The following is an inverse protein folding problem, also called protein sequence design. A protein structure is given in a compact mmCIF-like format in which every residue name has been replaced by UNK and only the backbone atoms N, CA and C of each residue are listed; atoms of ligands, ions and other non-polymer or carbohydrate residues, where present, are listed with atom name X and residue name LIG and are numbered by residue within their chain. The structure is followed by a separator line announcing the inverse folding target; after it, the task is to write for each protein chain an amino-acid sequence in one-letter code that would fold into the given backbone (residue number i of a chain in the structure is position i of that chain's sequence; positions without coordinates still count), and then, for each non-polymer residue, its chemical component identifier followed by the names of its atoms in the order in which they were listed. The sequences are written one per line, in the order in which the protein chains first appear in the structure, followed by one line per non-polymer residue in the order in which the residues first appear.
data_IF_223872491155
#
_entry.id   IF_223872491155
#
_cell.length_a   1.000
_cell.length_b   1.000
_cell.length_c   1.000
_cell.angle_alpha   90.00
_cell.angle_beta   90.00
_cell.angle_gamma   90.00
#
_symmetry.space_group_name_H-M   'P 1'
#
loop_
_entity.id
_entity.type
_entity.pdbx_description
1 polymer ?
#
# COMPACT_ATOMS: atom_id res chain seq x y z
N UNK A 1 13.84 29.37 -45.31
CA UNK A 1 13.86 28.92 -46.33
C UNK A 1 14.14 27.76 -46.72
N UNK A 2 13.29 26.94 -47.94
CA UNK A 2 13.29 25.63 -48.17
C UNK A 2 14.34 25.78 -49.66
N UNK A 3 14.87 24.60 -49.82
CA UNK A 3 15.31 24.49 -51.39
C UNK A 3 15.01 22.79 -51.48
N UNK A 4 14.23 22.38 -52.40
CA UNK A 4 13.84 21.20 -52.65
C UNK A 4 14.94 20.77 -54.08
N UNK A 5 15.54 19.22 -54.09
CA UNK A 5 15.37 18.61 -55.41
C UNK A 5 15.64 16.84 -54.54
N UNK A 6 14.74 16.08 -54.84
CA UNK A 6 14.05 15.15 -55.95
C UNK A 6 15.18 14.33 -56.80
N UNK A 7 14.96 13.48 -56.72
CA UNK A 7 15.48 12.64 -57.47
C UNK A 7 14.82 10.54 -57.52
N UNK A 8 13.86 10.02 -57.91
CA UNK A 8 13.36 8.42 -58.04
C UNK A 8 14.08 7.85 -59.17
N UNK A 9 13.74 6.37 -58.84
CA UNK A 9 12.75 5.78 -58.92
C UNK A 9 13.28 4.07 -58.93
N UNK A 10 12.39 3.01 -58.66
CA UNK A 10 12.43 1.55 -59.29
C UNK A 10 12.70 0.59 -58.25
N UNK A 11 11.67 0.14 -57.70
CA UNK A 11 11.69 -1.36 -57.24
C UNK A 11 11.09 -2.22 -57.86
N UNK A 12 10.21 -3.64 -58.16
CA UNK A 12 10.35 -4.52 -57.24
C UNK A 12 11.10 -6.00 -57.85
N UNK A 13 11.55 -7.00 -56.81
CA UNK A 13 11.46 -8.28 -57.73
C UNK A 13 11.02 -9.53 -56.09
N UNK A 14 10.19 -10.39 -56.97
CA UNK A 14 9.19 -11.22 -56.64
C UNK A 14 9.64 -12.49 -55.76
N UNK A 15 8.13 -12.91 -55.21
CA UNK A 15 9.03 -14.58 -54.74
C UNK A 15 8.88 -15.70 -55.76
N UNK A 16 9.21 -16.82 -55.00
CA UNK A 16 8.58 -18.35 -55.76
C UNK A 16 7.51 -18.89 -54.83
N UNK A 17 6.54 -19.66 -54.88
CA UNK A 17 6.28 -20.18 -56.22
C UNK A 17 5.89 -21.85 -55.38
N UNK A 18 4.65 -22.51 -55.27
CA UNK A 18 4.33 -23.62 -54.83
C UNK A 18 4.09 -24.76 -56.03
N UNK A 19 4.30 -25.97 -55.27
CA UNK A 19 3.89 -27.38 -55.83
C UNK A 19 3.85 -28.29 -55.17
N UNK A 20 2.99 -29.21 -54.93
CA UNK A 20 2.22 -29.95 -55.39
C UNK A 20 1.81 -31.64 -54.94
N UNK A 21 0.32 -31.83 -54.78
CA UNK A 21 0.11 -33.08 -55.19
C UNK A 21 0.34 -34.15 -53.94
N UNK A 22 -0.25 -35.28 -53.35
CA UNK A 22 -1.50 -35.64 -53.69
C UNK A 22 -2.47 -37.11 -52.27
N UNK A 23 -3.29 -37.32 -52.54
CA UNK A 23 -3.95 -38.09 -52.08
C UNK A 23 -4.07 -39.01 -50.69
N UNK A 24 -5.04 -39.61 -50.04
CA UNK A 24 -6.42 -40.53 -50.57
C UNK A 24 -7.49 -40.38 -49.95
N UNK A 25 -8.95 -40.15 -49.90
CA UNK A 25 -10.01 -41.36 -49.90
C UNK A 25 -10.30 -41.82 -48.51
N UNK A 26 -11.74 -42.41 -47.76
CA UNK A 26 -12.83 -42.22 -48.38
C UNK A 26 -13.31 -42.26 -46.71
N UNK A 27 -15.06 -42.16 -46.84
CA UNK A 27 -16.19 -42.99 -46.74
C UNK A 27 -16.55 -42.23 -45.11
N UNK A 28 -18.01 -41.65 -45.06
CA UNK A 28 -19.37 -41.88 -45.49
C UNK A 28 -20.23 -41.91 -44.20
N UNK A 29 -21.61 -41.59 -44.04
CA UNK A 29 -22.74 -41.06 -45.23
C UNK A 29 -24.11 -40.89 -43.38
N UNK A 30 -24.44 -40.26 -44.16
CA UNK A 30 -26.37 -40.15 -43.56
C UNK A 30 -26.50 -39.10 -42.39
N UNK A 31 -27.44 -37.96 -42.33
CA UNK A 31 -28.74 -38.07 -43.22
C UNK A 31 -30.12 -37.40 -42.51
N UNK A 32 -30.27 -36.42 -42.96
CA UNK A 32 -32.05 -35.97 -42.29
C UNK A 32 -32.05 -35.35 -40.84
N UNK A 33 -32.56 -34.37 -40.47
CA UNK A 33 -33.61 -33.68 -41.05
C UNK A 33 -34.21 -32.65 -40.63
N UNK A 34 -34.52 -31.42 -40.77
CA UNK A 34 -35.71 -30.47 -40.88
C UNK A 34 -35.28 -29.58 -39.19
N UNK A 35 -35.63 -28.30 -39.46
CA UNK A 35 -36.41 -27.28 -38.47
C UNK A 35 -36.01 -26.24 -38.45
N UNK A 36 -36.00 -24.96 -38.96
CA UNK A 36 -36.30 -23.64 -39.25
C UNK A 36 -37.02 -23.49 -37.84
N UNK A 37 -35.98 -21.77 -37.87
CA UNK A 37 -36.34 -21.04 -36.94
C UNK A 37 -34.81 -19.78 -36.56
N UNK A 38 -35.02 -19.27 -37.69
CA UNK A 38 -34.64 -17.81 -37.91
C UNK A 38 -34.99 -16.74 -36.52
N UNK A 39 -33.32 -17.04 -35.94
CA UNK A 39 -33.46 -15.81 -34.68
C UNK A 39 -31.94 -14.86 -35.16
N UNK A 40 -31.88 -14.11 -35.25
CA UNK A 40 -30.49 -13.21 -35.61
C UNK A 40 -30.07 -12.89 -34.09
N UNK A 41 -29.01 -13.76 -33.86
CA UNK A 41 -28.12 -13.05 -32.36
C UNK A 41 -27.03 -12.20 -33.33
N UNK A 42 -27.53 -11.07 -32.91
CA UNK A 42 -27.01 -9.61 -32.44
C UNK A 42 -25.51 -10.21 -31.46
N UNK A 43 -24.36 -10.43 -32.35
CA UNK A 43 -22.96 -10.90 -31.56
C UNK A 43 -23.03 -9.16 -31.27
N UNK A 44 -23.13 -8.95 -29.85
CA UNK A 44 -22.56 -7.65 -29.10
C UNK A 44 -21.29 -8.37 -28.72
N UNK A 45 -19.95 -7.87 -29.74
CA UNK A 45 -18.41 -7.95 -29.67
C UNK A 45 -18.22 -7.12 -28.30
N UNK A 46 -17.84 -8.16 -27.19
CA UNK A 46 -17.68 -7.62 -26.21
C UNK A 46 -16.25 -6.40 -26.67
N UNK A 47 -16.08 -5.39 -25.86
CA UNK A 47 -15.45 -4.34 -26.24
C UNK A 47 -14.04 -4.64 -25.75
N UNK A 48 -12.41 -5.21 -26.03
CA UNK A 48 -11.63 -5.58 -24.98
C UNK A 48 -11.58 -4.73 -24.07
N UNK A 49 -12.27 -5.22 -22.61
CA UNK A 49 -11.45 -4.32 -21.59
C UNK A 49 -10.17 -4.06 -21.59
N UNK A 50 -9.83 -2.45 -21.42
CA UNK A 50 -8.26 -1.89 -21.98
C UNK A 50 -7.68 -2.87 -20.55
N UNK A 51 -6.54 -3.36 -21.36
CA UNK A 51 -5.57 -3.53 -20.53
C UNK A 51 -4.96 -2.72 -19.42
N UNK A 52 -5.40 -2.72 -17.84
CA UNK A 52 -5.17 -1.68 -17.07
C UNK A 52 -3.14 -2.05 -17.15
N UNK A 53 -2.73 -0.42 -17.54
CA UNK A 53 -1.38 -0.71 -17.82
C UNK A 53 -0.53 -0.65 -16.36
N UNK A 54 0.15 -1.69 -16.00
CA UNK A 54 0.73 -1.21 -14.59
C UNK A 54 0.98 0.25 -14.20
N UNK A 55 1.33 0.90 -13.46
CA UNK A 55 2.16 2.35 -13.01
C UNK A 55 3.68 1.38 -12.66
N UNK A 56 4.35 1.72 -14.00
CA UNK A 56 5.60 1.33 -13.82
C UNK A 56 6.45 2.62 -14.03
N UNK A 57 7.85 2.61 -13.11
CA UNK A 57 9.03 3.62 -12.78
C UNK A 57 10.00 3.33 -13.90
N UNK A 58 9.90 4.47 -14.66
CA UNK A 58 11.50 4.92 -15.64
C UNK A 58 12.41 5.35 -15.41
N UNK A 59 12.03 6.11 -13.98
CA UNK A 59 13.41 6.81 -13.60
C UNK A 59 14.42 6.16 -12.67
N UNK A 60 15.66 6.13 -12.28
CA UNK A 60 16.35 5.44 -11.88
C UNK A 60 16.04 5.45 -10.03
N UNK A 61 16.21 4.36 -9.40
CA UNK A 61 15.59 3.84 -8.36
C UNK A 61 17.00 4.04 -7.26
N UNK A 62 18.10 3.28 -7.50
CA UNK A 62 19.05 3.27 -6.82
C UNK A 62 20.04 4.10 -6.95
N UNK A 63 20.12 4.98 -6.53
CA UNK A 63 21.48 6.35 -6.83
C UNK A 63 22.77 6.24 -6.74
N UNK A 64 22.57 5.15 -5.21
CA UNK A 64 23.63 4.41 -4.75
C UNK A 64 24.16 5.89 -3.74
N UNK A 65 24.22 6.67 -3.81
CA UNK A 65 24.56 8.27 -2.85
C UNK A 65 24.87 7.54 -1.39
N UNK A 66 25.84 7.62 -1.11
CA UNK A 66 26.40 7.52 0.86
C UNK A 66 26.58 8.97 1.67
N UNK A 67 26.05 8.47 2.71
CA UNK A 67 26.23 9.27 3.86
C UNK A 67 27.06 8.78 5.04
N UNK A 68 27.88 9.56 5.13
CA UNK A 68 28.84 8.95 6.20
C UNK A 68 28.66 9.66 7.67
N UNK A 69 28.90 9.22 8.88
CA UNK A 69 29.45 9.93 10.19
C UNK A 69 30.42 11.04 9.92
N UNK A 70 30.69 11.54 10.95
CA UNK A 70 31.87 12.49 11.32
C UNK A 70 33.24 11.89 11.13
N UNK A 71 33.10 10.20 11.78
CA UNK A 71 34.51 9.74 11.50
C UNK A 71 34.89 8.89 10.55
N UNK A 72 33.77 9.21 9.69
CA UNK A 72 34.13 8.63 7.84
C UNK A 72 33.26 7.29 7.86
N UNK A 73 32.53 6.74 9.50
CA UNK A 73 31.83 5.98 8.97
C UNK A 73 30.76 5.79 8.36
N UNK A 74 30.44 4.87 6.99
CA UNK A 74 29.22 4.57 6.25
C UNK A 74 27.84 4.21 6.98
N UNK A 75 26.77 5.37 7.33
CA UNK A 75 25.50 5.11 7.36
C UNK A 75 24.83 4.25 6.61
N UNK A 76 24.62 5.13 5.42
CA UNK A 76 23.30 4.34 4.66
C UNK A 76 23.92 4.77 3.22
N UNK A 77 22.95 4.03 2.33
CA UNK A 77 22.82 4.26 0.91
C UNK A 77 21.67 5.14 0.47
N UNK A 78 21.69 6.54 -0.20
CA UNK A 78 20.55 7.00 -0.34
C UNK A 78 20.26 7.64 -1.31
N UNK A 79 19.16 8.37 -2.23
CA UNK A 79 18.69 8.89 -3.44
C UNK A 79 19.24 10.36 -3.02
N UNK A 80 19.85 11.20 -4.81
CA UNK A 80 20.40 12.24 -4.33
C UNK A 80 19.30 13.45 -4.18
N UNK A 81 18.42 13.51 -4.16
CA UNK A 81 17.39 14.13 -3.25
C UNK A 81 17.83 14.10 -1.89
N UNK A 82 18.05 12.96 -0.91
CA UNK A 82 17.82 13.37 0.46
C UNK A 82 19.25 13.67 0.96
N UNK A 83 20.52 13.53 -0.65
CA UNK A 83 21.69 14.20 -0.09
C UNK A 83 21.76 15.55 -0.88
N UNK A 84 20.50 16.05 -1.94
CA UNK A 84 20.75 18.00 -1.79
C UNK A 84 20.04 17.98 -0.45
N UNK A 85 19.20 17.78 0.19
CA UNK A 85 18.64 18.38 1.45
C UNK A 85 19.43 18.39 2.46
N UNK A 86 20.67 18.01 2.57
CA UNK A 86 21.73 17.65 3.65
C UNK A 86 22.36 19.16 3.46
N UNK A 87 22.43 19.04 2.08
CA UNK A 87 23.89 19.90 1.57
C UNK A 87 22.97 21.28 1.59
N UNK A 88 21.56 21.48 1.14
CA UNK A 88 21.14 23.00 1.08
C UNK A 88 20.60 23.55 2.56
N UNK A 89 21.20 22.48 3.47
CA UNK A 89 20.86 22.90 4.65
C UNK A 89 22.37 23.25 5.90
N UNK A 90 23.09 22.79 4.90
CA UNK A 90 24.60 23.28 5.80
C UNK A 90 24.73 22.19 6.92
N UNK A 91 24.27 21.06 6.46
CA UNK A 91 24.18 19.81 7.80
C UNK A 91 25.18 18.52 7.18
N UNK A 92 25.64 18.86 6.02
CA UNK A 92 26.77 18.01 5.70
C UNK A 92 27.67 18.63 3.98
N UNK A 93 29.17 17.62 4.06
CA UNK A 93 29.67 18.01 3.22
C UNK A 93 30.17 17.31 1.78
N UNK A 94 30.19 17.59 1.00
CA UNK A 94 30.67 16.71 -0.44
C UNK A 94 31.93 16.38 0.07
N UNK A 95 32.29 14.56 -0.11
CA UNK A 95 34.01 14.13 0.17
C UNK A 95 33.89 13.19 -0.77
N UNK A 96 32.87 12.80 -1.99
CA UNK A 96 33.33 12.17 -3.37
C UNK A 96 32.11 12.47 -3.90
N UNK A 97 32.24 12.40 -5.31
CA UNK A 97 31.64 13.07 -6.22
C UNK A 97 30.56 11.32 -6.98
N UNK A 98 31.94 10.41 -7.22
CA UNK A 98 31.10 9.54 -7.63
C UNK A 98 31.64 7.76 -6.77
N UNK A 99 30.85 7.35 -6.18
CA UNK A 99 28.98 7.89 -6.17
C UNK A 99 29.35 9.01 -5.14
N UNK A 100 28.26 9.85 -5.13
CA UNK A 100 28.38 10.95 -4.22
C UNK A 100 28.21 10.66 -2.79
N UNK A 101 29.05 11.32 -1.98
CA UNK A 101 28.96 10.87 -1.05
C UNK A 101 29.20 12.20 0.08
N UNK A 102 28.43 12.06 1.06
CA UNK A 102 28.18 13.33 1.44
C UNK A 102 28.62 12.78 3.45
N UNK A 103 29.72 13.99 4.08
CA UNK A 103 29.63 13.02 5.53
C UNK A 103 28.92 13.98 6.17
N UNK A 104 28.42 13.89 7.12
CA UNK A 104 27.55 14.78 8.31
C UNK A 104 28.42 15.60 9.44
N UNK A 105 28.12 17.18 9.28
CA UNK A 105 28.96 17.70 10.11
C UNK A 105 28.29 17.27 11.76
N UNK A 106 27.69 16.61 11.75
CA UNK A 106 27.00 16.47 13.32
C UNK A 106 27.03 15.19 13.71
N UNK A 107 27.41 14.35 14.91
CA UNK A 107 27.21 12.93 15.60
C UNK A 107 25.56 12.23 15.00
N UNK A 108 25.11 11.69 14.44
CA UNK A 108 23.53 11.14 14.53
C UNK A 108 23.61 10.20 15.68
N UNK A 109 22.35 9.90 15.94
CA UNK A 109 21.78 9.40 17.36
C UNK A 109 22.11 8.21 16.92
N UNK A 110 22.67 7.40 15.95
CA UNK A 110 22.42 6.05 15.68
C UNK A 110 22.88 5.58 14.27
N UNK A 111 23.82 4.96 14.31
CA UNK A 111 25.26 4.76 13.18
C UNK A 111 24.13 3.79 12.06
N UNK A 112 23.30 4.15 12.23
CA UNK A 112 21.71 3.88 10.81
C UNK A 112 22.29 2.35 10.74
N UNK A 113 22.41 2.15 9.55
CA UNK A 113 22.99 0.47 8.89
C UNK A 113 24.62 -0.11 9.11
N UNK A 114 24.87 0.75 9.75
CA UNK A 114 26.37 0.21 9.73
C UNK A 114 26.39 -1.43 10.21
N UNK A 115 27.68 -1.88 9.76
CA UNK A 115 27.41 -3.30 9.98
C UNK A 115 26.82 -4.24 8.86
N UNK A 116 25.49 -3.45 8.24
CA UNK A 116 24.95 -4.07 7.35
C UNK A 116 25.21 -4.48 6.00
N UNK A 117 26.15 -4.94 5.55
CA UNK A 117 26.23 -5.27 4.04
C UNK A 117 24.87 -5.36 3.28
N UNK A 118 23.81 -5.75 3.30
CA UNK A 118 22.92 -5.64 2.04
C UNK A 118 22.25 -4.19 1.96
N UNK A 119 22.07 -3.29 3.16
CA UNK A 119 22.04 -1.91 2.80
C UNK A 119 23.11 -1.01 2.28
N UNK A 120 24.10 -1.26 3.00
CA UNK A 120 25.47 -0.59 2.51
C UNK A 120 25.54 -1.37 0.80
N UNK A 121 24.90 -2.12 0.72
CA UNK A 121 25.27 -2.94 -0.91
C UNK A 121 25.17 -2.15 -1.55
N UNK A 122 26.12 -1.21 -3.51
CA UNK A 122 25.08 -0.93 -3.96
C UNK A 122 24.41 -1.60 -4.75
N UNK A 123 22.81 -1.15 -5.44
CA UNK A 123 21.51 -1.92 -6.20
C UNK A 123 21.34 -1.35 -7.14
N UNK A 124 21.23 -2.39 -7.93
CA UNK A 124 20.78 -2.03 -9.58
C UNK A 124 19.44 -1.71 -10.15
N UNK A 125 19.31 -0.64 -10.83
CA UNK A 125 17.73 -0.39 -11.58
C UNK A 125 18.16 -1.46 -12.71
N UNK A 126 17.62 -2.68 -12.40
CA UNK A 126 17.20 -3.86 -13.45
C UNK A 126 15.73 -4.84 -12.15
N UNK A 127 14.83 -5.43 -13.16
CA UNK A 127 14.22 -6.62 -12.81
C UNK A 127 15.47 -7.64 -12.27
N UNK A 128 14.87 -7.99 -10.46
CA UNK A 128 15.80 -8.76 -10.23
C UNK A 128 15.82 -9.97 -10.46
N UNK A 129 14.85 -10.50 -11.61
CA UNK A 129 14.27 -11.96 -11.94
C UNK A 129 15.00 -12.04 -13.10
N UNK A 130 14.58 -11.50 -14.13
CA UNK A 130 15.15 -11.60 -15.68
C UNK A 130 16.21 -10.73 -16.01
N UNK A 131 16.18 -9.27 -15.09
CA UNK A 131 18.19 -8.47 -15.67
C UNK A 131 17.06 -7.39 -16.45
N UNK A 132 15.93 -7.68 -16.93
CA UNK A 132 15.38 -6.55 -18.05
C UNK A 132 15.62 -5.01 -17.14
N UNK A 133 15.97 -4.19 -17.98
CA UNK A 133 15.98 -2.56 -17.49
C UNK A 133 14.71 -1.71 -17.86
N UNK A 134 14.90 -0.47 -18.03
CA UNK A 134 13.81 0.75 -18.59
C UNK A 134 12.30 0.82 -17.99
N UNK A 135 12.29 -0.26 -17.69
CA UNK A 135 10.36 0.29 -17.01
C UNK A 135 10.45 -1.79 -16.20
N UNK A 136 10.16 -0.70 -14.45
CA UNK A 136 10.41 -1.93 -13.34
C UNK A 136 9.64 -1.42 -12.38
N UNK A 137 8.47 -1.99 -11.74
CA UNK A 137 7.92 -1.59 -9.90
C UNK A 137 8.57 -1.97 -9.47
N UNK A 138 8.45 -1.55 -7.96
CA UNK A 138 8.78 -2.37 -6.83
C UNK A 138 7.61 -3.38 -6.21
N UNK A 139 8.29 -4.43 -6.09
CA UNK A 139 7.26 -5.66 -5.63
C UNK A 139 7.73 -5.64 -4.58
N UNK A 140 6.75 -6.71 -3.16
CA UNK A 140 6.92 -6.95 -1.95
C UNK A 140 6.68 -7.96 -1.91
N UNK A 141 7.99 -8.48 -1.53
CA UNK A 141 7.86 -9.91 -1.44
C UNK A 141 7.19 -10.69 -0.44
N UNK A 142 6.86 -10.02 1.05
CA UNK A 142 5.93 -10.12 1.84
C UNK A 142 4.96 -9.35 1.20
N UNK A 143 3.87 -9.62 1.04
CA UNK A 143 2.70 -8.75 0.45
C UNK A 143 2.25 -7.60 1.63
N UNK A 144 1.92 -6.78 0.95
CA UNK A 144 0.85 -5.13 1.77
C UNK A 144 -0.11 -5.51 3.03
N UNK A 145 -1.23 -6.69 2.21
CA UNK A 145 -2.36 -6.54 2.54
C UNK A 145 -1.71 -7.39 4.16
N UNK A 146 -0.99 -8.08 4.40
CA UNK A 146 -0.35 -8.88 5.66
C UNK A 146 0.21 -7.99 6.32
N UNK A 147 1.46 -7.10 6.08
CA UNK A 147 2.24 -6.07 6.86
C UNK A 147 1.52 -5.21 7.06
N UNK A 148 0.40 -4.86 6.87
CA UNK A 148 -0.75 -4.02 7.56
C UNK A 148 -1.01 -4.69 8.78
N UNK A 149 -1.00 -5.32 9.34
CA UNK A 149 -1.40 -6.16 10.43
C UNK A 149 -0.54 -6.81 11.66
N UNK A 150 0.94 -6.26 10.64
CA UNK A 150 2.11 -6.72 12.12
C UNK A 150 2.08 -5.71 12.93
N UNK A 151 2.68 -6.10 14.13
CA UNK A 151 3.00 -5.13 15.00
C UNK A 151 4.14 -4.35 14.51
N UNK A 152 3.91 -2.78 15.57
CA UNK A 152 4.82 -1.61 15.10
C UNK A 152 6.01 -2.24 14.72
N UNK A 153 7.17 -3.11 15.56
CA UNK A 153 8.19 -3.21 15.38
C UNK A 153 8.66 -4.05 14.23
N UNK A 154 7.78 -4.59 13.78
CA UNK A 154 8.35 -5.25 12.54
C UNK A 154 7.95 -4.49 11.09
N UNK A 155 6.94 -3.20 11.25
CA UNK A 155 6.09 -2.51 10.06
C UNK A 155 7.13 -1.56 10.04
N UNK A 156 8.47 -1.81 10.83
CA UNK A 156 9.56 -1.04 10.70
C UNK A 156 9.72 -0.95 8.61
N UNK A 157 10.07 -0.05 8.02
CA UNK A 157 10.89 0.07 6.75
C UNK A 157 11.86 -0.26 6.38
N UNK A 158 11.88 -1.83 6.55
CA UNK A 158 12.81 -2.91 5.92
C UNK A 158 12.97 -3.14 4.22
N UNK A 159 13.78 -1.91 4.03
CA UNK A 159 14.11 -2.49 2.19
C UNK A 159 14.43 -4.00 1.71
N UNK A 160 14.60 -4.54 2.96
CA UNK A 160 14.98 -6.21 2.35
C UNK A 160 14.28 -6.89 1.57
N UNK A 161 12.44 -6.39 1.73
CA UNK A 161 11.58 -7.36 0.92
C UNK A 161 10.87 -6.60 -0.08
N UNK A 162 11.98 -5.23 -0.28
CA UNK A 162 11.49 -4.65 -1.44
C UNK A 162 12.05 -4.61 -2.61
N UNK A 163 11.81 -5.34 -3.84
CA UNK A 163 12.53 -5.82 -4.86
C UNK A 163 12.32 -4.95 -5.94
N UNK A 164 12.83 -4.86 -7.14
CA UNK A 164 12.64 -4.49 -8.52
C UNK A 164 12.19 -5.47 -9.49
N UNK A 165 10.92 -5.50 -9.92
CA UNK A 165 10.20 -6.23 -11.02
C UNK A 165 10.11 -5.45 -12.53
N UNK A 166 10.14 -6.08 -13.49
CA UNK A 166 9.63 -5.83 -14.68
C UNK A 166 8.17 -6.04 -14.91
N UNK A 167 6.84 -5.96 -15.59
CA UNK A 167 5.73 -5.35 -15.88
C UNK A 167 5.53 -7.86 -16.03
N UNK A 168 6.18 -7.74 -16.63
CA UNK A 168 5.63 -9.77 -16.59
C UNK A 168 6.19 -10.63 -15.69
N UNK A 169 7.44 -9.72 -15.06
CA UNK A 169 7.64 -10.76 -13.85
C UNK A 169 6.71 -10.56 -12.89
N UNK A 170 6.46 -9.11 -12.82
CA UNK A 170 5.44 -9.41 -11.66
C UNK A 170 3.97 -9.44 -12.03
N UNK A 171 3.67 -10.30 -13.22
CA UNK A 171 2.47 -10.54 -13.41
C UNK A 171 2.69 -12.42 -13.08
N UNK A 172 3.67 -12.51 -13.80
CA UNK A 172 4.14 -13.94 -13.00
C UNK A 172 3.98 -14.34 -11.37
N UNK A 173 4.74 -13.34 -10.47
CA UNK A 173 4.67 -13.37 -9.10
C UNK A 173 3.64 -13.38 -8.56
N UNK A 174 2.57 -12.31 -9.11
CA UNK A 174 1.02 -12.43 -9.07
C UNK A 174 0.68 -13.65 -8.75
N UNK A 175 0.32 -14.32 -9.71
CA UNK A 175 -0.19 -15.70 -9.72
C UNK A 175 0.07 -16.43 -9.10
N UNK A 176 1.39 -16.98 -8.53
CA UNK A 176 2.27 -17.42 -7.51
C UNK A 176 1.90 -17.08 -6.32
N UNK A 177 1.44 -15.84 -5.94
CA UNK A 177 1.21 -15.00 -4.52
C UNK A 177 0.23 -15.22 -4.40
N UNK A 178 -0.48 -15.10 -5.41
CA UNK A 178 -2.18 -15.81 -5.08
C UNK A 178 -2.74 -16.98 -4.78
N UNK A 179 -1.97 -17.78 -5.65
CA UNK A 179 -2.31 -19.45 -4.95
C UNK A 179 -1.41 -19.46 -3.33
N UNK A 180 -0.64 -19.10 -2.91
CA UNK A 180 -0.06 -19.47 -1.78
C UNK A 180 -0.89 -18.40 -0.82
N UNK A 181 -1.33 -17.09 -1.02
CA UNK A 181 -2.92 -16.70 -0.86
C UNK A 181 -3.71 -17.65 0.10
N UNK A 182 -3.97 -18.16 -1.47
CA UNK A 182 -5.15 -19.57 -1.14
C UNK A 182 -4.73 -20.76 -0.49
N UNK A 183 -3.65 -20.78 -0.44
CA UNK A 183 -3.04 -21.91 0.76
C UNK A 183 -3.34 -21.81 2.05
N UNK A 184 -2.46 -20.26 2.49
CA UNK A 184 -2.72 -19.75 3.67
C UNK A 184 -4.65 -19.71 3.84
N UNK A 185 -4.95 -19.54 3.25
CA UNK A 185 -6.49 -19.22 3.21
C UNK A 185 -7.05 -19.98 3.47
N UNK A 186 -6.69 -21.48 3.17
CA UNK A 186 -7.29 -22.97 3.92
C UNK A 186 -6.65 -23.41 5.57
N UNK A 187 -5.06 -22.88 5.60
CA UNK A 187 -4.66 -23.42 6.79
C UNK A 187 -4.67 -22.62 7.61
N UNK A 188 -5.41 -21.30 7.96
CA UNK A 188 -6.07 -20.35 8.41
C UNK A 188 -7.12 -20.12 8.65
N UNK A 189 -8.11 -21.07 8.42
CA UNK A 189 -9.68 -21.14 7.82
C UNK A 189 -9.88 -19.23 7.29
N UNK A 190 -9.62 -18.85 6.49
CA UNK A 190 -9.34 -17.48 5.88
C UNK A 190 -9.78 -17.41 4.30
N UNK A 191 -10.48 -18.14 3.82
CA UNK A 191 -10.89 -17.92 2.18
C UNK A 191 -10.80 -16.74 1.22
N UNK A 192 -10.32 -16.84 0.69
CA UNK A 192 -10.13 -15.56 -0.40
C UNK A 192 -11.34 -16.02 -1.29
N UNK A 193 -11.92 -14.88 -1.86
CA UNK A 193 -13.08 -14.12 -2.70
C UNK A 193 -14.18 -13.83 -1.64
N UNK A 194 -15.23 -14.23 -2.69
CA UNK A 194 -16.73 -13.94 -1.98
C UNK A 194 -17.05 -13.98 -0.49
N UNK A 195 -16.30 -15.37 0.20
CA UNK A 195 -16.37 -15.56 1.57
C UNK A 195 -15.95 -14.31 2.60
N UNK A 196 -14.97 -13.50 2.01
CA UNK A 196 -14.59 -12.19 2.25
C UNK A 196 -14.45 -11.05 1.99
N UNK A 197 -15.98 -11.40 1.10
CA UNK A 197 -16.13 -9.81 -0.09
C UNK A 197 -17.36 -8.78 0.86
N UNK A 198 -17.74 -9.04 1.58
CA UNK A 198 -18.73 -8.17 2.38
C UNK A 198 -18.10 -7.41 3.24
N UNK A 199 -17.16 -6.81 3.16
CA UNK A 199 -16.44 -5.48 3.93
C UNK A 199 -17.95 -4.88 4.83
N UNK A 200 -18.44 -4.26 3.75
CA UNK A 200 -19.88 -3.01 3.53
C UNK A 200 -21.32 -3.80 3.60
N UNK A 201 -21.93 -3.86 4.45
CA UNK A 201 -23.45 -4.10 4.65
C UNK A 201 -24.30 -3.27 4.13
N UNK A 202 -25.25 -3.36 3.07
CA UNK A 202 -25.84 -2.69 2.57
C UNK A 202 -27.45 -2.45 2.75
N UNK A 203 -27.71 -1.35 3.48
CA UNK A 203 -29.02 -0.76 3.90
C UNK A 203 -29.86 -0.32 2.76
N UNK A 204 -31.16 -1.47 2.77
CA UNK A 204 -31.97 -0.80 1.53
C UNK A 204 -33.00 0.13 1.55
N UNK A 205 -32.81 0.34 3.26
CA UNK A 205 -33.73 1.53 2.87
C UNK A 205 -32.82 2.88 2.68
N UNK A 206 -31.86 3.24 3.55
CA UNK A 206 -31.26 3.74 3.62
C UNK A 206 -30.63 4.17 1.99
N UNK A 207 -30.62 3.30 1.24
CA UNK A 207 -30.21 2.72 -0.46
C UNK A 207 -31.79 3.45 -1.28
N UNK A 208 -33.16 3.03 -0.56
CA UNK A 208 -33.99 3.83 -1.07
C UNK A 208 -34.08 5.65 -0.89
N UNK A 209 -33.66 6.09 0.42
CA UNK A 209 -33.42 7.04 1.09
C UNK A 209 -33.04 7.70 -0.12
N UNK A 210 -31.67 7.31 -0.82
CA UNK A 210 -30.44 8.03 -1.42
C UNK A 210 -31.38 7.79 -2.75
N UNK A 211 -32.01 6.95 -3.48
CA UNK A 211 -32.50 6.77 -4.74
C UNK A 211 -33.07 8.17 -4.51
N UNK A 212 -34.29 8.33 -3.67
CA UNK A 212 -35.19 9.15 -3.81
C UNK A 212 -34.69 10.80 -3.66
N UNK A 213 -33.78 10.97 -2.79
CA UNK A 213 -33.07 12.48 -2.91
C UNK A 213 -32.42 12.25 -4.37
N UNK A 214 -31.46 11.63 -4.95
CA UNK A 214 -30.67 12.09 -6.18
C UNK A 214 -31.30 12.30 -7.40
N UNK A 215 -33.34 11.82 -7.01
CA UNK A 215 -33.82 11.95 -8.10
C UNK A 215 -34.85 13.13 -7.63
N UNK A 216 -35.06 13.65 -6.93
CA UNK A 216 -35.64 14.55 -6.13
C UNK A 216 -34.42 16.21 -6.80
N UNK A 217 -33.20 15.65 -6.58
CA UNK A 217 -32.26 16.82 -6.70
C UNK A 217 -31.91 17.11 -8.45
N UNK A 218 -32.29 16.06 -9.12
CA UNK A 218 -32.71 15.64 -10.53
C UNK A 218 -32.80 16.73 -11.29
N UNK A 219 -32.91 17.90 -11.91
CA UNK A 219 -33.46 18.61 -12.39
C UNK A 219 -33.73 18.53 -14.10
N UNK A 220 -32.96 17.52 -14.50
CA UNK A 220 -32.79 17.46 -16.05
C UNK A 220 -33.76 16.59 -16.31
N UNK A 221 -34.99 15.69 -15.21
CA UNK A 221 -35.92 14.62 -15.71
C UNK A 221 -37.10 15.43 -15.25
N UNK A 222 -37.83 15.02 -16.06
CA UNK A 222 -39.30 15.77 -15.43
C UNK A 222 -39.77 14.40 -14.50
N UNK A 223 -40.03 14.59 -13.37
CA UNK A 223 -40.80 13.51 -12.83
C UNK A 223 -42.42 13.78 -12.55
N UNK A 224 -43.20 12.83 -12.84
CA UNK A 224 -44.50 12.41 -13.01
C UNK A 224 -44.88 13.03 -11.29
N UNK A 225 -45.90 13.82 -11.47
CA UNK A 225 -46.39 14.14 -9.88
C UNK A 225 -46.86 13.29 -8.63
N UNK A 226 -47.15 12.23 -9.02
CA UNK A 226 -47.57 11.23 -8.33
C UNK A 226 -46.41 10.38 -7.75
N UNK A 227 -45.04 10.08 -8.50
CA UNK A 227 -43.77 9.80 -8.45
C UNK A 227 -42.78 10.47 -7.41
N UNK A 228 -43.39 12.13 -7.72
CA UNK A 228 -42.54 13.02 -6.91
C UNK A 228 -43.30 12.78 -5.68
N UNK A 229 -44.37 12.58 -5.08
CA UNK A 229 -44.85 12.37 -4.13
C UNK A 229 -44.59 11.20 -3.11
N UNK A 230 -44.23 10.15 -4.01
CA UNK A 230 -43.58 8.70 -3.09
C UNK A 230 -42.39 8.95 -2.88
N UNK A 231 -41.63 9.72 -3.58
CA UNK A 231 -40.15 9.96 -3.15
C UNK A 231 -40.13 10.55 -1.91
N UNK A 232 -40.94 11.92 -2.18
CA UNK A 232 -40.95 12.90 -0.92
C UNK A 232 -41.28 11.85 0.23
N UNK A 233 -42.43 11.15 0.28
CA UNK A 233 -42.40 10.73 1.37
C UNK A 233 -41.32 9.76 1.92
N UNK A 234 -40.78 9.26 1.01
CA UNK A 234 -39.37 7.71 1.41
C UNK A 234 -38.96 9.22 2.58
N UNK A 235 -38.65 10.49 1.62
CA UNK A 235 -37.00 11.25 2.52
C UNK A 235 -37.91 11.74 3.78
N UNK A 236 -39.34 12.49 3.78
CA UNK A 236 -40.25 12.62 4.96
C UNK A 236 -40.30 11.74 6.10
N UNK A 237 -40.44 10.20 5.65
CA UNK A 237 -40.13 9.05 6.57
C UNK A 237 -38.80 8.59 7.26
N UNK A 238 -37.42 8.83 6.65
CA UNK A 238 -36.35 8.78 7.18
C UNK A 238 -35.91 9.90 7.69
N UNK A 239 -36.70 11.13 7.61
CA UNK A 239 -35.79 12.19 8.50
C UNK A 239 -36.85 12.83 10.01
N UNK A 240 -38.35 11.97 9.72
CA UNK A 240 -39.53 11.94 10.28
C UNK A 240 -39.93 13.74 10.66
N UNK A 241 -40.28 13.67 9.55
CA UNK A 241 -40.88 15.18 9.04
C UNK A 241 -41.96 15.23 8.04
N UNK A 242 -42.87 16.27 8.26
CA UNK A 242 -44.45 15.84 7.80
C UNK A 242 -43.59 16.71 6.12
N UNK A 243 -44.86 16.00 5.11
CA UNK A 243 -44.81 16.97 3.60
C UNK A 243 -44.29 18.02 3.65
N UNK A 244 -45.03 19.16 4.54
CA UNK A 244 -44.34 20.46 4.37
C UNK A 244 -43.81 20.64 4.93
N UNK A 245 -42.70 20.04 5.48
CA UNK A 245 -41.59 20.63 6.30
C UNK A 245 -40.27 20.23 5.51
N UNK A 246 -39.85 19.33 4.22
CA UNK A 246 -39.34 18.74 3.26
C UNK A 246 -38.83 19.77 2.18
N UNK A 247 -37.54 20.51 3.11
CA UNK A 247 -37.24 21.64 2.16
C UNK A 247 -35.66 20.98 1.40
N UNK A 248 -35.09 22.19 0.67
CA UNK A 248 -34.21 21.63 -0.34
C UNK A 248 -32.66 21.32 0.25
N UNK A 249 -32.81 21.66 1.87
CA UNK A 249 -31.34 21.02 2.63
C UNK A 249 -31.32 19.52 2.73
N UNK A 250 -32.81 18.87 3.14
CA UNK A 250 -33.12 17.74 3.43
C UNK A 250 -33.30 16.85 1.97
N UNK A 251 -33.57 17.21 1.31
CA UNK A 251 -33.33 16.87 -0.14
C UNK A 251 -31.95 16.00 -0.56
N UNK A 252 -30.77 17.27 -0.21
CA UNK A 252 -29.57 17.06 -0.73
C UNK A 252 -29.40 15.80 0.28
N UNK A 253 -29.40 16.30 1.67
CA UNK A 253 -28.70 15.22 3.07
C UNK A 253 -29.11 14.12 2.22
N UNK A 254 -30.60 14.09 1.72
CA UNK A 254 -30.57 12.24 1.15
C UNK A 254 -30.17 12.00 0.08
N UNK A 255 -30.11 12.85 -0.81
CA UNK A 255 -29.20 12.42 -1.56
C UNK A 255 -27.64 12.11 -1.67
N UNK A 256 -26.95 12.40 -0.40
CA UNK A 256 -25.85 12.14 0.12
C UNK A 256 -25.68 10.93 0.96
N UNK A 257 -26.87 10.67 1.75
CA UNK A 257 -26.94 9.35 2.35
C UNK A 257 -25.64 8.12 1.78
N UNK A 258 -24.95 7.64 2.98
CA UNK A 258 -24.06 6.43 1.88
C UNK A 258 -24.84 5.20 2.74
N UNK A 259 -25.43 3.95 2.01
CA UNK A 259 -26.24 3.07 2.46
C UNK A 259 -25.40 1.99 2.83
N UNK A 260 -24.12 2.08 2.65
CA UNK A 260 -22.98 1.27 3.27
C UNK A 260 -22.85 1.23 4.47
N UNK A 261 -22.80 0.24 5.59
CA UNK A 261 -22.34 0.51 6.82
C UNK A 261 -20.98 -0.71 6.91
N UNK A 262 -19.90 -0.29 7.29
CA UNK A 262 -18.80 -1.27 7.55
C UNK A 262 -19.47 -2.54 8.83
N UNK A 263 -19.23 -3.68 9.00
CA UNK A 263 -19.79 -4.90 9.70
C UNK A 263 -18.39 -4.88 10.42
N UNK A 264 -18.81 -4.36 11.63
CA UNK A 264 -17.80 -4.68 12.86
C UNK A 264 -17.12 -5.67 12.75
N UNK A 265 -17.99 -6.72 12.74
CA UNK A 265 -17.04 -8.50 12.79
C UNK A 265 -16.77 -8.72 11.63
N UNK A 266 -17.02 -7.67 10.15
CA UNK A 266 -15.75 -8.18 9.09
C UNK A 266 -14.37 -8.37 9.45
N UNK A 267 -13.42 -9.04 9.12
CA UNK A 267 -12.03 -9.31 8.85
C UNK A 267 -11.19 -9.58 7.96
N UNK A 268 -10.79 -8.75 7.54
CA UNK A 268 -9.93 -9.02 6.06
C UNK A 268 -9.33 -10.69 6.18
N UNK A 269 -9.24 -11.06 4.79
CA UNK A 269 -8.20 -12.56 4.83
C UNK A 269 -6.92 -12.29 5.56
N UNK A 270 -6.02 -11.50 5.57
CA UNK A 270 -5.04 -11.26 5.36
C UNK A 270 -4.83 -10.50 6.99
N UNK A 271 -6.06 -10.53 7.08
CA UNK A 271 -5.85 -10.08 9.26
C UNK A 271 -6.24 -11.48 10.22
N UNK A 272 -7.15 -12.17 9.35
CA UNK A 272 -7.25 -13.49 10.22
C UNK A 272 -5.98 -14.00 9.98
N UNK A 273 -5.28 -14.34 9.06
CA UNK A 273 -4.19 -15.12 8.88
C UNK A 273 -3.11 -14.49 9.78
N UNK A 274 -3.22 -13.20 9.86
CA UNK A 274 -1.93 -12.81 10.97
C UNK A 274 -2.25 -12.70 12.28
N UNK A 275 -3.84 -12.84 12.93
CA UNK A 275 -4.02 -12.77 13.96
C UNK A 275 -4.21 -13.86 14.65
N UNK A 276 -3.90 -15.20 13.69
CA UNK A 276 -3.76 -16.62 14.13
C UNK A 276 -2.18 -17.24 13.95
N UNK A 277 -1.32 -16.12 13.70
CA UNK A 277 0.03 -16.34 13.80
C UNK A 277 -0.03 -16.15 15.69
N UNK A 278 0.38 -17.36 16.20
CA UNK A 278 1.32 -17.11 18.15
C UNK A 278 1.94 -16.64 18.73
N UNK A 279 2.46 -15.43 17.51
CA UNK A 279 3.28 -14.39 18.24
C UNK A 279 4.27 -14.12 17.30
N UNK A 280 5.65 -13.38 17.97
CA UNK A 280 7.37 -13.32 17.15
C UNK A 280 7.58 -14.15 16.37
N UNK A 281 8.08 -15.24 16.81
CA UNK A 281 8.52 -16.33 16.33
C UNK A 281 7.75 -16.91 14.87
N UNK A 282 6.46 -16.86 15.11
CA UNK A 282 5.98 -17.70 13.97
C UNK A 282 5.56 -16.50 13.10
N UNK A 283 5.06 -14.97 13.03
CA UNK A 283 5.46 -14.54 12.56
C UNK A 283 6.58 -13.80 11.57
N UNK A 284 7.99 -13.93 12.37
CA UNK A 284 9.05 -14.46 11.61
C UNK A 284 9.80 -15.38 10.68
N UNK A 285 9.11 -16.56 11.00
CA UNK A 285 8.26 -17.85 10.34
C UNK A 285 7.80 -17.29 9.11
N UNK A 286 6.37 -16.45 9.28
CA UNK A 286 5.96 -15.86 8.22
C UNK A 286 6.50 -15.07 6.97
N UNK A 287 7.18 -14.11 7.29
CA UNK A 287 8.04 -13.29 6.73
C UNK A 287 8.77 -14.14 5.91
N UNK A 288 9.64 -15.02 6.37
CA UNK A 288 10.96 -16.10 5.68
C UNK A 288 9.85 -16.52 4.96
N UNK A 289 8.76 -17.80 5.19
CA UNK A 289 8.42 -18.31 4.30
C UNK A 289 7.74 -17.36 3.12
N UNK A 290 7.59 -16.50 3.26
CA UNK A 290 7.25 -15.73 1.69
C UNK A 290 8.36 -15.76 0.65
N UNK A 291 9.62 -15.03 1.66
CA UNK A 291 10.99 -14.83 1.21
C UNK A 291 11.69 -16.16 0.23
N UNK A 292 11.31 -17.21 0.79
CA UNK A 292 11.49 -18.74 0.33
C UNK A 292 10.66 -18.95 -0.61
N UNK A 293 9.51 -18.12 -0.41
CA UNK A 293 8.27 -18.52 -1.69
C UNK A 293 8.94 -18.00 -2.98
N UNK A 294 9.39 -16.52 -2.90
CA UNK A 294 9.47 -15.66 -3.95
C UNK A 294 10.82 -16.33 -4.64
N UNK A 295 12.20 -16.53 -3.76
CA UNK A 295 13.17 -17.77 -4.13
C UNK A 295 12.72 -18.90 -5.62
N UNK A 296 11.48 -20.16 -4.50
CA UNK A 296 11.46 -20.88 -5.63
C UNK A 296 10.57 -20.73 -6.81
N UNK A 297 9.77 -19.65 -6.38
CA UNK A 297 8.62 -19.56 -7.59
C UNK A 297 8.87 -18.77 -8.77
N UNK A 298 10.14 -17.50 -8.32
CA UNK A 298 10.19 -17.06 -9.33
C UNK A 298 11.87 -16.89 -9.82
N UNK A 299 12.66 -17.90 -8.89
CA UNK A 299 14.15 -17.89 -9.39
C UNK A 299 14.71 -17.08 -9.85
N UNK A 300 14.68 -15.90 -9.29
CA UNK A 300 15.42 -14.80 -9.36
C UNK A 300 16.73 -14.92 -9.80
N UNK A 301 17.68 -14.16 -10.71
CA UNK A 301 19.11 -14.10 -11.26
C UNK A 301 20.07 -12.84 -10.88
N UNK A 302 19.14 -11.74 -10.60
CA UNK A 302 19.81 -10.84 -10.35
C UNK A 302 19.34 -9.73 -8.84
N UNK A 303 18.96 -10.75 -7.84
CA UNK A 303 18.86 -10.20 -6.72
C UNK A 303 19.87 -9.37 -6.26
N UNK A 304 19.58 -8.13 -5.37
CA UNK A 304 20.51 -7.49 -4.67
C UNK A 304 21.90 -8.44 -4.26
N UNK A 305 22.99 -7.99 -3.88
CA UNK A 305 24.23 -8.51 -3.18
C UNK A 305 23.54 -8.85 -1.35
N UNK A 306 23.75 -9.68 -0.87
CA UNK A 306 23.96 -10.04 0.73
C UNK A 306 22.02 -10.18 0.64
N UNK A 307 21.22 -10.48 -0.37
CA UNK A 307 19.62 -10.81 0.23
C UNK A 307 18.91 -12.17 0.17
N UNK A 308 19.39 -12.65 1.79
CA UNK A 308 18.53 -13.76 2.23
C UNK A 308 17.45 -14.00 3.09
N UNK A 309 17.20 -15.34 3.15
CA UNK A 309 15.61 -15.49 3.76
C UNK A 309 15.81 -14.68 5.04
N UNK A 310 17.16 -15.69 5.53
CA UNK A 310 17.07 -15.14 7.25
C UNK A 310 17.69 -13.53 7.76
N UNK A 311 17.60 -13.10 6.86
CA UNK A 311 17.71 -11.72 6.79
C UNK A 311 16.78 -11.32 8.02
N UNK A 312 17.72 -9.83 9.18
CA UNK A 312 16.60 -9.46 10.08
C UNK A 312 15.06 -9.28 9.85
N UNK A 313 14.27 -9.10 10.31
CA UNK A 313 12.58 -9.30 10.16
C UNK A 313 11.98 -7.92 10.99
N UNK A 314 13.17 -7.51 11.90
CA UNK A 314 12.73 -6.19 12.76
C UNK A 314 13.82 -5.61 12.93
N UNK A 315 13.75 -4.09 13.05
CA UNK A 315 15.06 -3.03 13.53
C UNK A 315 15.34 -3.71 15.02
N UNK A 316 16.84 -3.59 15.14
CA UNK A 316 17.79 -3.64 15.78
C UNK A 316 17.36 -2.68 17.38
N UNK A 317 16.10 -1.59 17.01
CA UNK A 317 15.99 -0.46 18.11
C UNK A 317 14.82 -0.71 18.98
N UNK A 318 13.91 -1.93 18.81
CA UNK A 318 13.05 -2.18 19.96
C UNK A 318 13.67 -3.11 20.91
N UNK A 319 13.28 -2.52 21.91
CA UNK A 319 13.83 -3.57 22.94
C UNK A 319 13.04 -5.20 23.18
N UNK A 320 13.49 -5.86 23.38
CA UNK A 320 12.73 -6.74 23.63
C UNK A 320 12.34 -6.90 24.97
N UNK A 321 10.51 -7.07 24.93
CA UNK A 321 9.78 -6.67 25.83
C UNK A 321 10.17 -8.36 26.69
N UNK A 322 10.35 -8.13 27.47
CA UNK A 322 10.44 -9.72 28.32
C UNK A 322 9.04 -10.05 28.70
N UNK A 323 8.23 -11.05 28.39
CA UNK A 323 6.85 -11.53 28.93
C UNK A 323 7.16 -11.59 30.31
N UNK A 324 6.54 -10.21 31.28
CA UNK A 324 5.93 -10.48 32.52
C UNK A 324 5.01 -11.50 32.57
N UNK A 325 5.47 -12.77 33.13
CA UNK A 325 4.22 -13.28 33.38
C UNK A 325 3.28 -12.72 34.77
N UNK A 326 2.02 -12.15 35.01
CA UNK A 326 1.43 -11.58 35.83
C UNK A 326 0.53 -12.77 36.82
N UNK A 327 2.03 -13.23 37.79
CA UNK A 327 1.21 -13.45 39.05
C UNK A 327 0.03 -12.98 39.87
N UNK A 328 -1.06 -13.34 39.60
CA UNK A 328 -2.21 -12.82 40.19
C UNK A 328 -2.39 -13.04 41.69
N UNK A 329 -2.30 -11.58 42.28
CA UNK A 329 -1.71 -11.65 43.97
C UNK A 329 -3.30 -10.54 44.10
N UNK A 330 -4.10 -11.75 44.88
CA UNK A 330 -5.52 -11.35 45.32
C UNK A 330 -5.19 -10.32 46.34
N UNK A 331 -5.95 -9.18 46.89
CA UNK A 331 -5.69 -7.85 47.91
C UNK A 331 -7.10 -7.14 47.90
N UNK A 332 -7.54 -6.95 48.30
CA UNK A 332 -9.34 -7.22 49.11
C UNK A 332 -8.88 -5.21 49.80
N UNK A 333 -9.47 -4.66 50.16
CA UNK A 333 -10.33 -3.48 51.14
C UNK A 333 -9.58 -1.81 50.69
N UNK A 334 -10.54 -0.92 50.29
CA UNK A 334 -11.87 -0.51 51.21
C UNK A 334 -12.05 0.76 50.74
N UNK A 335 -13.02 1.47 50.47
CA UNK A 335 -14.11 2.70 50.31
C UNK A 335 -13.92 3.72 51.19
N UNK A 336 -13.67 4.59 50.82
CA UNK A 336 -14.34 5.66 51.33
C UNK A 336 -14.27 6.92 50.30
N UNK A 337 -15.65 7.85 50.34
CA UNK A 337 -16.29 8.61 49.30
C UNK A 337 -15.84 10.05 50.70
N UNK A 338 -15.37 11.19 50.12
CA UNK A 338 -15.80 12.55 50.44
C UNK A 338 -15.98 13.83 49.64
N UNK A 339 -16.73 14.18 49.85
CA UNK A 339 -17.04 15.70 48.87
C UNK A 339 -16.50 17.21 49.11
N UNK A 340 -15.92 18.22 48.17
CA UNK A 340 -16.28 19.64 48.50
C UNK A 340 -15.04 20.53 48.88
N UNK A 341 -15.22 21.10 48.01
CA UNK A 341 -14.62 22.41 47.98
C UNK A 341 -13.47 23.56 49.23
N UNK A 342 -12.27 23.94 48.36
CA UNK A 342 -11.60 25.01 48.99
C UNK A 342 -10.20 25.35 48.02
N UNK A 343 -10.31 26.84 47.88
CA UNK A 343 -9.24 27.01 46.85
C UNK A 343 -8.00 27.04 47.91
N UNK A 344 -6.62 27.31 47.61
CA UNK A 344 -5.40 27.21 48.21
C UNK A 344 -3.79 26.78 47.78
N UNK A 345 -3.29 27.27 46.52
CA UNK A 345 -2.00 27.45 46.48
C UNK A 345 -1.01 26.39 46.44
N UNK A 346 -0.07 26.21 45.75
CA UNK A 346 1.33 26.01 45.32
C UNK A 346 1.90 24.69 45.92
N UNK A 347 2.23 23.33 45.23
CA UNK A 347 3.43 22.86 45.00
C UNK A 347 3.61 22.00 44.74
N UNK A 348 3.98 21.13 43.85
CA UNK A 348 4.12 19.28 43.73
C UNK A 348 4.16 19.22 41.98
N UNK A 349 5.61 19.18 41.75
CA UNK A 349 6.66 18.10 41.05
C UNK A 349 5.68 17.40 39.51
N UNK A 350 5.76 18.63 38.55
CA UNK A 350 5.56 17.69 37.12
C UNK A 350 6.83 17.13 36.92
N UNK A 351 6.07 15.93 36.60
CA UNK A 351 7.24 14.57 35.98
C UNK A 351 7.32 15.02 34.50
N UNK A 352 8.96 15.50 34.51
CA UNK A 352 9.79 16.22 33.62
C UNK A 352 9.31 15.67 31.95
N UNK A 353 9.24 16.39 30.98
CA UNK A 353 9.19 16.24 30.06
C UNK A 353 10.32 14.62 29.39
N UNK A 354 11.39 14.88 30.08
CA UNK A 354 12.09 13.56 29.90
C UNK A 354 11.54 12.50 29.91
N UNK A 355 10.44 12.49 30.26
CA UNK A 355 9.61 11.02 30.70
C UNK A 355 8.67 10.23 29.45
N UNK A 356 8.54 11.27 29.07
CA UNK A 356 7.73 11.50 27.32
C UNK A 356 8.61 10.99 26.34
N UNK A 357 9.57 11.64 26.32
CA UNK A 357 10.26 11.42 25.54
C UNK A 357 10.77 9.40 25.29
N UNK A 358 10.45 8.89 26.13
CA UNK A 358 11.08 7.73 26.43
C UNK A 358 10.24 6.67 25.59
N UNK A 359 9.23 7.11 24.73
CA UNK A 359 8.07 5.81 24.44
C UNK A 359 8.12 5.81 23.00
N UNK A 360 9.24 6.76 22.05
CA UNK A 360 9.21 6.74 20.52
C UNK A 360 10.26 5.89 19.94
N UNK A 361 10.09 5.44 19.33
CA UNK A 361 11.51 4.38 19.15
C UNK A 361 12.04 4.88 17.53
N UNK A 362 14.08 5.21 17.55
CA UNK A 362 14.39 5.86 17.04
C UNK A 362 14.89 5.56 15.76
N UNK A 363 14.08 4.76 15.06
CA UNK A 363 14.15 4.03 13.89
C UNK A 363 13.15 4.75 13.20
N UNK A 364 11.93 5.46 13.81
CA UNK A 364 10.87 6.80 13.09
C UNK A 364 11.69 8.22 13.17
N UNK A 365 12.74 8.42 13.52
CA UNK A 365 12.90 9.81 12.96
C UNK A 365 13.76 9.91 11.59
N UNK A 366 14.88 8.91 11.40
CA UNK A 366 15.49 9.12 10.37
C UNK A 366 14.76 8.91 8.97
N UNK A 367 13.19 8.51 9.10
CA UNK A 367 12.26 8.43 7.99
C UNK A 367 11.50 9.15 7.89
N UNK A 368 10.98 9.80 9.41
CA UNK A 368 10.00 11.14 8.75
C UNK A 368 10.79 12.66 8.63
N UNK A 369 12.01 12.29 8.87
CA UNK A 369 12.66 14.04 8.32
C UNK A 369 13.49 13.92 6.94
N UNK A 370 12.96 12.76 6.33
CA UNK A 370 13.37 12.52 4.98
C UNK A 370 12.06 12.78 3.87
N UNK A 371 10.85 12.98 4.53
CA UNK A 371 9.72 13.38 3.79
C UNK A 371 9.18 14.38 4.30
N UNK A 372 9.04 15.67 3.18
CA UNK A 372 8.45 16.58 3.78
C UNK A 372 7.22 16.69 4.40
N UNK A 373 7.09 16.98 5.69
CA UNK A 373 5.92 17.38 6.62
C UNK A 373 4.46 17.40 5.94
N UNK A 374 4.38 16.55 5.13
CA UNK A 374 2.74 16.50 3.90
C UNK A 374 1.60 16.31 5.00
N UNK A 375 1.46 15.77 6.14
CA UNK A 375 0.50 16.07 6.98
C UNK A 375 0.08 16.90 7.75
N UNK A 376 -0.96 17.33 8.25
CA UNK A 376 -0.92 18.30 9.03
C UNK A 376 -0.90 18.30 10.40
N UNK A 377 -1.02 16.42 10.79
CA UNK A 377 -1.23 16.29 12.51
C UNK A 377 0.49 16.44 12.49
N UNK A 378 1.65 15.95 11.66
CA UNK A 378 3.04 16.24 12.11
C UNK A 378 3.49 17.86 12.06
N UNK A 379 2.66 18.87 11.55
CA UNK A 379 2.94 20.07 11.67
C UNK A 379 2.45 20.83 13.16
N UNK A 380 1.52 19.80 13.33
CA UNK A 380 0.24 20.49 14.35
C UNK A 380 1.18 19.49 15.67
N UNK A 381 1.69 18.41 15.66
CA UNK A 381 3.10 18.03 16.82
C UNK A 381 4.18 18.58 16.97
N UNK A 382 4.78 19.17 15.42
CA UNK A 382 6.19 19.89 15.85
C UNK A 382 5.83 21.45 16.41
N UNK A 383 4.40 21.74 16.39
CA UNK A 383 4.39 22.84 16.80
C UNK A 383 4.10 22.74 18.98
N UNK A 384 3.08 22.21 19.15
CA UNK A 384 3.03 21.54 20.33
C UNK A 384 3.95 21.14 21.25
N UNK A 385 5.05 21.06 20.96
CA UNK A 385 6.54 20.47 21.58
C UNK A 385 7.46 21.43 21.33
N UNK A 386 7.20 22.45 21.05
CA UNK A 386 8.37 23.54 20.65
C UNK A 386 9.59 23.32 19.98
N UNK A 387 9.71 21.99 19.34
CA UNK A 387 10.46 21.49 18.75
C UNK A 387 10.61 22.79 17.49
N UNK A 388 11.66 23.14 16.87
CA UNK A 388 11.99 23.64 15.18
C UNK A 388 11.58 22.64 14.09
N UNK A 389 10.19 22.85 13.54
CA UNK A 389 9.73 21.84 12.35
C UNK A 389 10.83 21.63 10.93
N UNK A 390 11.85 22.13 11.02
CA UNK A 390 13.20 21.92 10.26
C UNK A 390 14.47 20.98 10.76
N UNK A 391 14.18 21.04 12.14
CA UNK A 391 15.34 20.14 12.78
C UNK A 391 14.84 19.24 13.23
N UNK A 392 13.69 19.33 14.80
CA UNK A 392 13.33 18.30 15.32
C UNK A 392 14.13 18.82 16.89
N UNK A 393 14.87 19.87 16.97
CA UNK A 393 15.72 19.81 18.23
C UNK A 393 14.67 21.39 19.14
N UNK A 394 14.32 21.08 20.44
CA UNK A 394 13.93 22.26 20.97
C UNK A 394 14.55 23.40 20.39
N UNK A 395 14.02 24.03 20.19
CA UNK A 395 13.95 25.95 19.83
C UNK A 395 14.52 26.55 21.15
N UNK A 396 15.61 26.94 21.17
CA UNK A 396 16.20 27.88 22.53
C UNK A 396 15.94 28.73 22.29
#
# INVERSE_FOLDING_TARGET
MKTKRVEKALGPAQRPGAVGAVGAQRGGSGGGSGGDAGGGADGAAQRPLKAHKLPTRKSVLYENCRLLAPDGEVLCTCGAKKVRWYLERGLADVVAENPTTIQLRFEPRGRGHADDAYYLSDKENRCCVCGSGGEYLRHSVVPHCYRQHFPPTMKSHLSHDIVLMCPPCHRASSVTDQRRMEQLGRQYGAPLGSATAAKFRHDSNLGAVRSAGRALVNTKVSIPPERRRELEAVVCAHFGVEAGGLDAALIRRAADVDPRSEDENWRSHAEVVVRSLGGRAELEAFIRGWRAHFLASMRPRFLPPHWRVDARVANSAAPEEEEEEEEEGEGEGEEEEEEEQGEGDASGSRGGAADRFAKLAAGSWMYIMGASASSTRDKQLASALQLDPRTGLTTI
#
